data_IF_515578972482
#
_entry.id   IF_515578972482
#
_cell.length_a   1.000
_cell.length_b   1.000
_cell.length_c   1.000
_cell.angle_alpha   90.00
_cell.angle_beta   90.00
_cell.angle_gamma   90.00
#
_symmetry.space_group_name_H-M   'P 1'
#
loop_
_entity.id
_entity.type
_entity.pdbx_description
1 polymer ?
#
# COMPACT_ATOMS: atom_id res chain seq x y z
N UNK A 1 -14.61 -16.38 69.78
CA UNK A 1 -14.73 -15.50 68.91
C UNK A 1 -13.91 -16.09 67.73
N UNK A 2 -14.64 -16.75 67.04
CA UNK A 2 -13.80 -17.63 65.59
C UNK A 2 -13.71 -16.74 64.80
N UNK A 3 -12.80 -16.63 63.93
CA UNK A 3 -11.94 -16.32 63.34
C UNK A 3 -12.05 -15.99 61.98
N UNK A 4 -12.92 -15.17 61.51
CA UNK A 4 -13.77 -14.26 60.38
C UNK A 4 -12.65 -15.27 58.74
N UNK A 5 -12.63 -16.40 58.44
CA UNK A 5 -11.91 -16.40 56.79
C UNK A 5 -12.36 -15.89 56.01
N UNK A 6 -11.28 -14.74 55.43
CA UNK A 6 -11.47 -13.62 54.73
C UNK A 6 -12.03 -14.18 53.13
N UNK A 7 -13.08 -13.64 52.93
CA UNK A 7 -14.13 -13.69 51.94
C UNK A 7 -13.29 -14.08 50.68
N UNK A 8 -13.25 -15.36 49.91
CA UNK A 8 -13.01 -15.20 48.82
C UNK A 8 -13.40 -14.04 47.73
N UNK A 9 -12.45 -13.54 47.28
CA UNK A 9 -13.40 -12.75 46.09
C UNK A 9 -14.35 -13.39 45.18
N UNK A 10 -14.90 -13.29 44.70
CA UNK A 10 -15.91 -13.87 44.15
C UNK A 10 -16.40 -12.99 43.00
N UNK A 11 -16.29 -13.39 41.77
CA UNK A 11 -16.10 -12.21 40.54
C UNK A 11 -17.87 -11.77 40.19
N UNK A 12 -18.41 -12.91 40.57
CA UNK A 12 -20.16 -12.88 40.41
C UNK A 12 -20.38 -12.86 41.34
N UNK A 13 -20.51 -12.28 41.76
CA UNK A 13 -21.36 -11.80 43.91
C UNK A 13 -21.38 -10.28 43.89
N UNK A 14 -21.12 -9.55 42.97
CA UNK A 14 -21.79 -8.45 42.66
C UNK A 14 -22.57 -8.61 41.52
N UNK A 15 -23.24 -9.30 40.98
CA UNK A 15 -24.02 -9.40 39.72
C UNK A 15 -25.06 -9.99 40.96
N UNK A 16 -25.96 -8.99 41.53
CA UNK A 16 -27.44 -9.25 41.97
C UNK A 16 -28.26 -9.49 40.55
N UNK A 17 -29.15 -10.16 40.42
CA UNK A 17 -30.18 -11.02 39.82
C UNK A 17 -31.05 -9.84 39.51
N UNK A 18 -31.21 -9.06 38.43
CA UNK A 18 -31.81 -7.66 37.96
C UNK A 18 -33.52 -7.93 38.30
N UNK A 19 -33.89 -7.37 39.49
CA UNK A 19 -35.03 -7.18 40.29
C UNK A 19 -36.22 -6.14 39.51
N UNK A 20 -35.61 -5.65 38.30
CA UNK A 20 -36.65 -4.66 37.76
C UNK A 20 -37.14 -5.16 36.54
N UNK A 21 -37.86 -4.30 35.78
CA UNK A 21 -38.94 -4.66 34.10
C UNK A 21 -37.94 -5.10 33.61
N UNK A 22 -38.07 -6.54 32.72
CA UNK A 22 -37.34 -7.18 31.43
C UNK A 22 -38.05 -6.25 30.43
N UNK A 23 -37.16 -5.22 29.52
CA UNK A 23 -37.55 -5.00 28.04
C UNK A 23 -36.80 -5.98 27.80
N UNK A 24 -37.87 -6.56 26.55
CA UNK A 24 -36.97 -7.35 24.99
C UNK A 24 -36.14 -6.72 24.39
N UNK A 25 -34.97 -7.29 24.44
CA UNK A 25 -33.94 -6.79 23.67
C UNK A 25 -33.99 -7.48 22.37
N UNK A 26 -34.33 -7.08 21.63
CA UNK A 26 -33.90 -7.20 19.75
C UNK A 26 -32.48 -6.77 19.33
N UNK A 27 -31.54 -7.98 19.73
CA UNK A 27 -29.92 -7.75 19.14
C UNK A 27 -29.91 -7.25 17.80
N UNK A 28 -30.64 -8.14 16.98
CA UNK A 28 -30.97 -8.02 15.23
C UNK A 28 -31.25 -6.26 15.53
N UNK A 29 -32.51 -5.81 16.09
CA UNK A 29 -33.09 -4.50 15.37
C UNK A 29 -31.92 -3.47 16.06
N UNK A 30 -31.25 -3.73 17.49
CA UNK A 30 -30.29 -2.70 17.81
C UNK A 30 -29.00 -2.71 17.04
N UNK A 31 -28.87 -3.97 16.75
CA UNK A 31 -27.05 -4.10 15.79
C UNK A 31 -27.60 -3.24 14.72
N UNK A 32 -28.68 -2.98 14.07
CA UNK A 32 -29.19 -2.75 12.96
C UNK A 32 -28.68 -0.94 13.12
N UNK A 33 -29.34 -0.59 13.96
CA UNK A 33 -29.24 0.68 14.48
C UNK A 33 -28.22 1.32 14.70
N UNK A 34 -27.21 0.65 15.57
CA UNK A 34 -26.07 0.56 16.35
C UNK A 34 -25.07 0.71 14.54
N UNK A 35 -25.28 -0.43 13.45
CA UNK A 35 -24.40 -0.32 12.03
C UNK A 35 -24.53 0.86 11.65
N UNK A 36 -26.17 1.35 11.57
CA UNK A 36 -26.32 2.32 10.66
C UNK A 36 -25.76 4.12 11.17
N UNK A 37 -26.12 3.99 12.70
CA UNK A 37 -25.35 5.06 13.71
C UNK A 37 -23.96 5.00 12.85
N UNK A 38 -23.12 4.32 12.70
CA UNK A 38 -21.27 3.92 12.37
C UNK A 38 -21.07 4.40 10.99
N UNK A 39 -22.64 4.00 10.25
CA UNK A 39 -22.06 3.78 8.51
C UNK A 39 -22.22 5.56 8.46
N UNK A 40 -23.34 5.94 9.34
CA UNK A 40 -23.73 7.74 8.74
C UNK A 40 -22.83 8.23 9.33
N UNK A 41 -21.73 8.33 10.70
CA UNK A 41 -20.59 8.83 11.80
C UNK A 41 -19.44 9.00 10.22
N UNK A 42 -19.39 7.69 10.06
CA UNK A 42 -17.99 7.42 8.88
C UNK A 42 -18.42 8.39 7.73
N UNK A 43 -19.69 8.12 6.81
CA UNK A 43 -20.12 9.33 6.03
C UNK A 43 -19.83 10.58 6.35
N UNK A 44 -20.08 11.10 7.59
CA UNK A 44 -20.08 12.56 7.92
C UNK A 44 -18.40 13.06 8.19
N UNK A 45 -18.07 11.79 8.73
CA UNK A 45 -15.83 12.19 9.06
C UNK A 45 -15.41 12.31 7.38
N UNK A 46 -15.62 11.14 6.41
CA UNK A 46 -15.42 11.00 5.31
C UNK A 46 -15.44 12.43 4.29
N UNK A 47 -17.29 12.90 4.19
CA UNK A 47 -17.66 14.32 3.93
C UNK A 47 -16.32 15.61 4.05
N UNK A 48 -15.91 15.46 5.56
CA UNK A 48 -15.11 16.56 6.38
C UNK A 48 -13.72 15.87 6.11
N UNK A 49 -13.30 15.52 6.45
CA UNK A 49 -11.71 14.99 6.70
C UNK A 49 -11.38 14.38 5.58
N UNK A 50 -12.18 13.67 3.80
CA UNK A 50 -11.57 13.33 2.96
C UNK A 50 -10.81 14.85 1.82
N UNK A 51 -10.31 14.15 1.00
CA UNK A 51 -9.47 15.47 0.46
C UNK A 51 -10.92 15.84 -1.20
N UNK A 52 -10.35 16.70 -1.80
CA UNK A 52 -10.86 16.47 -3.28
C UNK A 52 -10.38 15.69 -3.80
N UNK A 53 -11.18 14.92 -4.84
CA UNK A 53 -10.43 13.65 -5.41
C UNK A 53 -9.64 14.35 -6.59
N UNK A 54 -8.33 13.70 -6.31
CA UNK A 54 -7.46 13.78 -7.21
C UNK A 54 -7.65 13.05 -8.45
N UNK A 55 -7.76 13.78 -9.93
CA UNK A 55 -7.35 12.88 -10.61
C UNK A 55 -6.15 11.79 -10.65
N UNK A 56 -6.79 10.65 -11.14
CA UNK A 56 -6.05 9.38 -11.12
C UNK A 56 -4.40 9.28 -11.42
N UNK A 57 -3.19 8.69 -11.03
CA UNK A 57 -2.34 9.08 -11.55
C UNK A 57 -2.33 8.05 -12.56
N UNK A 58 -1.80 8.44 -13.94
CA UNK A 58 -2.01 7.12 -14.94
C UNK A 58 -0.33 7.52 -15.51
N UNK A 59 0.29 6.11 -16.63
CA UNK A 59 1.37 6.41 -17.09
C UNK A 59 1.47 7.48 -17.86
N UNK A 60 0.48 8.34 -18.86
CA UNK A 60 0.22 8.62 -19.13
C UNK A 60 0.36 10.55 -18.53
N UNK A 61 -0.54 10.51 -17.31
CA UNK A 61 0.05 12.35 -16.92
C UNK A 61 0.84 12.25 -16.19
N UNK A 62 2.10 10.65 -15.56
CA UNK A 62 3.62 10.60 -15.46
C UNK A 62 4.27 11.13 -16.18
N UNK A 63 4.10 10.42 -17.56
CA UNK A 63 5.36 10.62 -18.61
C UNK A 63 4.87 12.15 -19.30
N UNK A 64 3.92 12.72 -19.03
CA UNK A 64 3.62 14.09 -19.74
C UNK A 64 4.01 15.02 -18.76
N UNK A 65 3.89 14.47 -17.34
CA UNK A 65 4.53 16.13 -15.75
C UNK A 65 5.64 15.47 -15.47
N UNK A 66 6.46 14.71 -15.48
CA UNK A 66 8.06 14.03 -15.25
C UNK A 66 8.18 12.78 -16.61
N UNK A 67 8.66 13.51 -17.88
CA UNK A 67 9.11 12.51 -18.75
C UNK A 67 10.44 12.11 -18.60
N UNK A 68 11.20 12.89 -17.74
CA UNK A 68 12.67 12.63 -17.38
C UNK A 68 12.71 10.90 -16.19
N UNK A 69 11.49 11.33 -14.84
CA UNK A 69 11.48 10.42 -14.31
C UNK A 69 11.25 8.94 -15.25
N UNK A 70 9.97 9.57 -16.08
CA UNK A 70 9.49 8.40 -17.13
C UNK A 70 10.55 7.10 -17.66
N UNK A 71 11.12 8.32 -18.31
CA UNK A 71 12.16 7.32 -19.35
C UNK A 71 13.55 6.59 -18.33
N UNK A 72 13.79 6.92 -17.44
CA UNK A 72 14.61 6.79 -16.35
C UNK A 72 14.34 5.49 -15.76
N UNK A 73 12.67 5.04 -15.13
CA UNK A 73 12.51 3.71 -14.52
C UNK A 73 11.93 2.93 -15.82
N UNK A 74 11.77 3.46 -17.41
CA UNK A 74 11.39 2.64 -18.44
C UNK A 74 13.02 2.18 -18.79
N UNK A 75 14.05 2.51 -18.62
CA UNK A 75 15.11 2.23 -18.77
C UNK A 75 15.37 1.04 -17.81
N UNK A 76 15.40 1.32 -17.22
CA UNK A 76 15.59 0.04 -15.50
C UNK A 76 14.74 -1.33 -15.42
N UNK A 77 13.78 -0.72 -16.31
CA UNK A 77 12.49 -1.84 -16.17
C UNK A 77 13.25 -2.99 -17.79
N UNK A 78 13.60 -2.05 -18.76
CA UNK A 78 13.93 -2.76 -19.97
C UNK A 78 15.69 -3.52 -19.58
N UNK A 79 16.34 -3.05 -18.87
CA UNK A 79 17.55 -3.82 -18.23
C UNK A 79 16.98 -4.96 -16.91
N UNK A 80 16.29 -4.91 -16.34
CA UNK A 80 15.83 -6.05 -15.73
C UNK A 80 16.40 -5.44 -14.08
N UNK A 81 16.61 -4.40 -13.72
CA UNK A 81 17.49 -3.57 -12.63
C UNK A 81 16.06 -2.81 -11.49
N UNK A 82 15.08 -2.88 -12.34
CA UNK A 82 13.55 -1.98 -11.47
C UNK A 82 13.43 -2.84 -10.42
N UNK A 83 12.68 -2.79 -9.14
CA UNK A 83 12.60 -2.53 -8.42
C UNK A 83 11.47 -3.79 -8.04
N UNK A 84 10.21 -3.95 -9.22
CA UNK A 84 9.39 -4.86 -10.14
C UNK A 84 10.30 -6.41 -10.17
N UNK A 85 11.57 -5.84 -11.28
CA UNK A 85 11.98 -6.64 -11.64
C UNK A 85 13.28 -7.68 -10.73
N UNK A 86 13.40 -7.11 -9.85
CA UNK A 86 14.11 -7.72 -8.46
C UNK A 86 13.52 -8.09 -7.47
N UNK A 87 12.06 -7.60 -7.46
CA UNK A 87 11.52 -8.20 -6.34
C UNK A 87 11.23 -9.59 -5.84
N UNK A 88 11.43 -10.34 -7.06
CA UNK A 88 11.59 -12.21 -6.26
C UNK A 88 9.67 -12.36 -6.45
N UNK A 89 9.36 -14.00 -6.32
CA UNK A 89 8.15 -14.33 -6.06
C UNK A 89 7.28 -13.61 -5.08
N UNK A 90 6.35 -13.43 -5.21
CA UNK A 90 4.79 -14.31 -6.80
C UNK A 90 5.65 -13.09 -7.85
N UNK A 91 6.20 -12.11 -8.11
CA UNK A 91 6.25 -11.52 -9.11
C UNK A 91 6.72 -11.79 -10.09
N UNK A 92 8.23 -12.12 -9.71
CA UNK A 92 9.39 -12.58 -10.95
C UNK A 92 9.78 -14.05 -10.10
N UNK A 93 11.07 -14.88 -10.79
CA UNK A 93 11.50 -16.23 -10.59
C UNK A 93 12.94 -15.34 -10.21
N UNK A 94 13.00 -14.19 -9.46
CA UNK A 94 14.43 -14.13 -9.24
C UNK A 94 14.83 -14.55 -7.37
N UNK A 95 15.37 -15.68 -7.19
CA UNK A 95 15.74 -16.63 -6.35
C UNK A 95 16.36 -15.26 -4.86
N UNK A 96 15.72 -16.02 -4.04
CA UNK A 96 16.08 -15.11 -2.86
C UNK A 96 15.15 -13.46 -2.61
N UNK A 97 14.62 -13.09 -3.50
CA UNK A 97 14.84 -11.87 -3.63
C UNK A 97 13.38 -11.80 -2.58
N UNK A 98 12.69 -12.39 -2.68
CA UNK A 98 11.26 -12.23 -1.59
C UNK A 98 11.25 -12.07 0.04
N UNK A 99 11.03 -10.76 0.30
CA UNK A 99 11.15 -10.57 2.04
C UNK A 99 10.19 -11.47 2.98
N UNK A 100 11.55 -11.60 3.91
CA UNK A 100 10.88 -13.32 4.85
C UNK A 100 11.24 -12.41 6.19
N UNK A 101 10.55 -12.95 7.15
CA UNK A 101 10.67 -12.80 8.40
C UNK A 101 11.18 -14.58 8.95
N UNK A 102 12.78 -14.64 9.62
CA UNK A 102 13.08 -16.05 9.45
C UNK A 102 13.05 -17.23 8.53
N UNK A 103 12.24 -17.84 8.70
CA UNK A 103 11.81 -18.80 7.33
C UNK A 103 10.63 -18.98 7.00
N UNK A 104 9.65 -17.52 7.44
CA UNK A 104 8.15 -17.23 6.86
C UNK A 104 8.23 -16.32 5.57
N UNK A 105 7.92 -16.73 4.34
CA UNK A 105 8.22 -15.58 3.30
C UNK A 105 6.70 -15.32 2.71
N UNK A 106 5.57 -14.69 3.21
CA UNK A 106 4.24 -14.44 3.24
C UNK A 106 3.71 -14.26 2.03
N UNK A 107 4.53 -13.45 1.23
CA UNK A 107 4.63 -12.61 -0.33
C UNK A 107 4.53 -14.26 -1.34
N UNK A 108 4.99 -15.37 -0.77
CA UNK A 108 5.02 -16.43 -1.97
C UNK A 108 3.02 -17.46 -1.37
N UNK A 109 2.83 -16.89 -0.27
CA UNK A 109 1.53 -17.51 0.28
C UNK A 109 0.78 -16.60 -0.28
N UNK A 110 0.47 -15.58 -0.03
CA UNK A 110 -0.65 -14.72 -0.66
C UNK A 110 -0.38 -13.18 -1.21
N UNK A 111 0.99 -13.75 -1.64
CA UNK A 111 0.97 -12.12 -3.62
C UNK A 111 0.00 -13.08 -4.38
N UNK A 112 0.11 -11.98 -5.59
CA UNK A 112 -0.31 -12.19 -6.86
C UNK A 112 0.68 -13.24 -7.36
N UNK A 113 0.66 -14.44 -7.89
CA UNK A 113 1.03 -15.60 -8.66
C UNK A 113 1.42 -15.05 -9.93
N UNK A 114 1.66 -14.21 -10.19
CA UNK A 114 2.10 -13.56 -12.01
C UNK A 114 3.40 -13.29 -12.24
N UNK A 115 4.18 -14.01 -12.62
CA UNK A 115 5.83 -13.96 -13.25
C UNK A 115 5.37 -12.56 -14.06
N UNK A 116 6.30 -11.69 -14.36
CA UNK A 116 6.80 -10.62 -14.55
C UNK A 116 7.87 -10.28 -15.31
N UNK A 117 7.94 -10.43 -16.69
CA UNK A 117 8.96 -10.20 -17.05
C UNK A 117 9.07 -8.43 -17.60
N UNK A 118 9.70 -7.20 -16.91
CA UNK A 118 9.41 -6.09 -17.05
C UNK A 118 10.46 -5.85 -18.22
N UNK A 119 11.24 -6.12 -18.83
CA UNK A 119 11.54 -5.58 -20.28
C UNK A 119 10.24 -6.18 -21.44
N UNK A 120 9.82 -7.29 -21.44
CA UNK A 120 9.01 -7.76 -21.94
C UNK A 120 7.37 -7.10 -21.87
N UNK A 121 7.11 -7.34 -20.54
CA UNK A 121 6.04 -6.79 -19.96
C UNK A 121 5.57 -5.22 -20.38
N UNK A 122 6.76 -4.45 -19.90
CA UNK A 122 6.06 -2.96 -19.91
C UNK A 122 7.05 -2.51 -21.19
N UNK A 123 7.95 -2.58 -21.71
CA UNK A 123 8.54 -1.81 -22.45
C UNK A 123 8.45 -2.76 -23.95
N UNK A 124 8.92 -3.83 -24.33
CA UNK A 124 9.19 -4.20 -25.89
C UNK A 124 7.37 -4.83 -26.03
N UNK A 125 6.96 -5.24 -25.34
CA UNK A 125 5.46 -5.95 -26.10
C UNK A 125 4.64 -4.85 -26.35
N UNK A 126 4.63 -3.54 -25.30
CA UNK A 126 3.43 -2.96 -25.61
C UNK A 126 4.32 -2.15 -27.53
N UNK A 127 5.45 -2.27 -27.55
CA UNK A 127 5.97 -1.31 -28.64
C UNK A 127 5.50 -2.50 -29.79
N UNK A 128 5.93 -3.49 -29.54
CA UNK A 128 5.61 -4.46 -31.00
C UNK A 128 4.36 -4.55 -31.26
N UNK A 129 3.36 -4.36 -30.35
CA UNK A 129 1.97 -4.86 -30.22
C UNK A 129 1.43 -3.82 -30.91
N UNK A 130 1.58 -2.00 -30.42
CA UNK A 130 0.86 -0.86 -30.56
C UNK A 130 1.88 -0.33 -31.71
N UNK A 131 2.83 0.02 -31.64
CA UNK A 131 3.69 0.47 -32.80
C UNK A 131 3.76 -0.02 -34.09
N UNK A 132 3.40 0.89 -35.32
CA UNK A 132 3.75 0.09 -36.49
C UNK A 132 4.98 1.09 -37.07
N UNK A 133 5.51 1.97 -36.57
CA UNK A 133 6.49 2.44 -37.05
C UNK A 133 7.97 1.51 -37.46
N UNK A 134 8.03 1.26 -38.81
CA UNK A 134 9.15 0.84 -39.19
C UNK A 134 10.66 0.84 -38.39
N UNK A 135 11.04 2.05 -37.89
CA UNK A 135 11.52 2.49 -37.10
C UNK A 135 12.39 1.84 -35.59
N UNK A 136 10.83 1.75 -35.06
CA UNK A 136 10.46 1.34 -33.80
C UNK A 136 10.90 -0.15 -33.78
N UNK A 137 10.08 -0.58 -34.61
CA UNK A 137 10.09 -2.06 -34.83
C UNK A 137 11.82 -2.69 -35.33
N UNK A 138 12.29 -2.23 -36.10
CA UNK A 138 13.89 -2.21 -36.29
C UNK A 138 14.63 -2.12 -35.02
N UNK A 139 14.58 -1.35 -34.35
CA UNK A 139 15.26 -1.03 -32.86
C UNK A 139 14.29 -2.41 -32.25
N UNK A 140 13.04 -2.50 -31.89
CA UNK A 140 13.02 -3.58 -31.13
C UNK A 140 13.52 -4.93 -31.33
N UNK A 141 13.64 -5.35 -32.50
CA UNK A 141 14.39 -6.54 -32.89
C UNK A 141 16.31 -6.49 -32.65
N UNK A 142 16.57 -5.54 -33.14
CA UNK A 142 18.07 -5.13 -32.67
C UNK A 142 18.41 -5.29 -31.44
N UNK A 143 17.93 -4.70 -30.63
CA UNK A 143 17.59 -5.11 -28.87
C UNK A 143 17.38 -6.60 -28.48
N UNK A 144 16.59 -6.92 -29.36
CA UNK A 144 16.20 -8.78 -28.94
C UNK A 144 17.06 -9.49 -29.64
N UNK A 145 17.79 -9.09 -30.73
CA UNK A 145 18.69 -10.02 -31.37
C UNK A 145 19.89 -9.83 -30.73
N UNK A 146 20.30 -8.93 -29.45
CA UNK A 146 21.61 -8.24 -29.33
C UNK A 146 21.88 -9.69 -27.79
N UNK A 147 23.35 -9.67 -27.75
CA UNK A 147 24.03 -10.54 -26.62
C UNK A 147 23.45 -9.60 -25.41
N UNK A 148 23.55 -10.15 -24.37
CA UNK A 148 22.93 -9.83 -23.14
C UNK A 148 24.24 -8.24 -22.51
N UNK A 149 25.34 -8.81 -22.74
CA UNK A 149 26.36 -7.95 -22.62
C UNK A 149 26.13 -6.56 -23.49
N UNK A 150 25.47 -6.57 -24.69
CA UNK A 150 25.67 -5.67 -25.48
C UNK A 150 24.14 -4.51 -25.00
N UNK A 151 23.25 -5.13 -24.41
CA UNK A 151 21.83 -4.73 -23.78
C UNK A 151 22.25 -4.26 -22.38
N UNK A 152 22.86 -4.58 -21.69
CA UNK A 152 23.07 -4.08 -20.50
C UNK A 152 24.12 -2.85 -21.00
N UNK A 153 24.94 -2.45 -21.42
CA UNK A 153 26.09 -1.92 -22.01
C UNK A 153 25.16 -0.53 -22.72
N UNK A 154 24.11 -1.04 -23.91
CA UNK A 154 23.53 -0.11 -24.10
C UNK A 154 22.07 0.48 -23.07
N UNK A 155 21.47 -0.38 -22.31
CA UNK A 155 21.35 0.18 -21.23
C UNK A 155 21.50 1.25 -19.97
N UNK A 156 22.96 0.61 -19.68
CA UNK A 156 23.72 1.59 -19.01
C UNK A 156 24.22 2.61 -19.10
N UNK A 157 24.27 2.77 -20.60
CA UNK A 157 24.80 4.20 -21.08
C UNK A 157 23.56 4.82 -21.53
N UNK A 158 22.81 4.69 -21.36
CA UNK A 158 21.39 5.36 -21.86
C UNK A 158 21.16 6.11 -20.45
N UNK A 159 21.18 4.88 -19.07
CA UNK A 159 20.66 5.70 -18.33
C UNK A 159 21.30 6.69 -17.66
N UNK A 160 22.16 6.68 -17.45
CA UNK A 160 23.12 8.01 -17.57
C UNK A 160 23.61 8.51 -18.19
N UNK A 161 23.13 8.43 -19.40
CA UNK A 161 22.39 9.69 -20.26
C UNK A 161 21.45 10.36 -19.94
N UNK A 162 20.37 10.11 -19.54
CA UNK A 162 18.71 10.54 -19.18
C UNK A 162 19.06 11.17 -17.90
N UNK A 163 20.14 10.62 -16.83
CA UNK A 163 19.85 11.57 -15.77
C UNK A 163 20.52 12.78 -16.05
N UNK A 164 20.91 13.08 -17.29
CA UNK A 164 21.06 14.35 -17.61
C UNK A 164 20.48 15.36 -18.97
N UNK A 165 19.24 14.48 -19.31
CA UNK A 165 18.17 15.00 -20.15
C UNK A 165 17.78 16.02 -19.53
N UNK A 166 17.12 17.23 -20.70
CA UNK A 166 16.27 18.23 -20.34
C UNK A 166 15.31 17.85 -21.41
N UNK A 167 14.15 18.48 -20.32
CA UNK A 167 12.42 18.85 -21.23
C UNK A 167 12.56 20.21 -21.91
N UNK A 168 12.06 19.85 -22.91
CA UNK A 168 12.29 20.86 -24.22
C UNK A 168 10.75 20.48 -24.82
N UNK A 169 9.76 21.30 -24.55
CA UNK A 169 8.58 21.40 -25.02
C UNK A 169 7.82 20.12 -24.51
N UNK A 170 7.63 19.52 -23.82
CA UNK A 170 7.05 17.85 -23.21
C UNK A 170 8.29 16.83 -24.12
N UNK A 171 9.01 17.50 -24.53
CA UNK A 171 10.18 15.99 -24.96
C UNK A 171 11.20 16.14 -24.57
N UNK A 172 11.33 14.67 -24.21
CA UNK A 172 12.63 14.70 -23.42
C UNK A 172 13.92 14.73 -24.63
N UNK A 173 15.11 15.31 -23.96
CA UNK A 173 16.30 15.39 -25.02
C UNK A 173 17.39 14.88 -24.41
N UNK A 174 17.69 13.79 -25.04
CA UNK A 174 18.90 13.15 -23.95
C UNK A 174 20.02 13.25 -25.03
N UNK A 175 21.10 13.70 -23.88
CA UNK A 175 22.62 13.58 -24.92
C UNK A 175 22.64 12.58 -26.00
N UNK A 176 23.54 13.05 -26.98
CA UNK A 176 24.15 12.15 -27.66
C UNK A 176 24.65 10.74 -27.18
N UNK A 177 24.74 9.89 -27.17
CA UNK A 177 25.44 8.49 -27.44
C UNK A 177 26.11 7.27 -27.76
N UNK A 178 26.09 6.09 -27.35
CA UNK A 178 26.60 5.01 -27.89
C UNK A 178 25.44 4.22 -27.04
N UNK A 179 23.87 4.32 -27.55
CA UNK A 179 22.61 3.22 -26.80
C UNK A 179 21.80 2.24 -27.78
N UNK A 180 22.82 2.22 -29.08
CA UNK A 180 22.27 1.41 -29.74
C UNK A 180 20.52 1.83 -29.90
N UNK A 181 19.82 0.70 -30.41
CA UNK A 181 18.40 1.10 -30.60
C UNK A 181 17.39 1.80 -29.05
N UNK A 182 18.11 1.80 -28.00
CA UNK A 182 17.52 1.68 -26.38
C UNK A 182 17.28 3.75 -26.52
N UNK A 183 17.48 4.04 -27.03
CA UNK A 183 17.16 5.84 -27.61
C UNK A 183 15.92 5.82 -28.12
N UNK A 184 15.89 4.79 -29.45
CA UNK A 184 14.92 5.04 -30.27
C UNK A 184 13.48 4.11 -29.55
N UNK A 185 13.61 2.82 -28.66
CA UNK A 185 12.71 2.08 -28.32
C UNK A 185 11.73 3.56 -26.51
N UNK A 186 12.80 3.77 -26.35
CA UNK A 186 12.77 4.79 -25.34
C UNK A 186 11.59 5.70 -25.86
N UNK A 187 12.00 6.64 -26.55
CA UNK A 187 11.50 7.64 -27.23
C UNK A 187 9.96 7.23 -27.67
N UNK A 188 10.01 5.97 -28.50
CA UNK A 188 8.67 5.91 -28.98
C UNK A 188 8.03 5.43 -27.62
N UNK A 189 8.21 4.26 -26.57
CA UNK A 189 6.91 4.39 -25.27
C UNK A 189 7.03 5.57 -24.75
N UNK A 190 8.21 6.54 -24.57
CA UNK A 190 7.32 7.67 -23.34
C UNK A 190 6.42 8.08 -24.72
N UNK A 191 6.30 8.76 -25.98
CA UNK A 191 5.13 8.84 -26.90
C UNK A 191 4.07 7.75 -26.98
N UNK A 192 4.09 6.79 -26.81
CA UNK A 192 3.15 6.01 -26.83
C UNK A 192 2.65 6.55 -25.03
N UNK A 193 3.12 6.33 -24.45
CA UNK A 193 2.16 6.93 -22.98
C UNK A 193 1.60 8.43 -22.61
N UNK A 194 2.41 8.78 -23.38
CA UNK A 194 2.21 10.42 -23.39
C UNK A 194 0.51 10.72 -24.34
N UNK A 195 0.70 9.88 -25.27
CA UNK A 195 -0.85 9.19 -26.33
C UNK A 195 -1.98 8.33 -25.19
N UNK A 196 -1.74 8.13 -24.08
CA UNK A 196 -2.16 6.85 -23.33
C UNK A 196 -2.37 5.62 -24.28
N UNK A 197 -1.26 5.50 -25.02
CA UNK A 197 -1.72 3.86 -25.47
C UNK A 197 -1.19 2.82 -24.83
N UNK A 198 0.12 3.02 -23.35
CA UNK A 198 0.70 2.64 -22.76
C UNK A 198 -0.49 1.83 -21.34
N UNK A 199 -0.45 2.82 -20.91
CA UNK A 199 -2.08 2.42 -20.09
C UNK A 199 -2.72 1.58 -20.40
N UNK A 200 -3.63 1.61 -21.71
CA UNK A 200 -4.63 1.10 -22.50
C UNK A 200 -3.87 -0.84 -22.33
N UNK A 201 -2.95 -1.00 -23.13
CA UNK A 201 -1.76 -1.47 -23.57
C UNK A 201 -1.82 -2.73 -21.91
N UNK A 202 -1.35 -2.48 -21.09
CA UNK A 202 -1.03 -2.62 -19.67
C UNK A 202 -1.88 -3.28 -19.38
N UNK A 203 -3.19 -2.23 -19.10
CA UNK A 203 -4.74 -2.43 -18.11
C UNK A 203 -5.34 -3.83 -19.07
N UNK A 204 -4.92 -3.76 -20.46
CA UNK A 204 -5.73 -5.39 -21.70
C UNK A 204 -5.21 -6.20 -21.37
N UNK A 205 -3.35 -6.30 -21.15
CA UNK A 205 -2.67 -7.25 -21.27
C UNK A 205 -2.91 -7.99 -22.54
N UNK A 206 -3.54 -7.48 -23.83
CA UNK A 206 -3.78 -8.03 -24.97
C UNK A 206 -5.03 -8.68 -24.95
N UNK A 207 -5.66 -8.66 -24.08
CA UNK A 207 -7.32 -9.28 -24.26
C UNK A 207 -8.03 -8.32 -24.23
N UNK A 208 -9.42 -8.67 -24.56
CA UNK A 208 -10.14 -7.32 -25.28
C UNK A 208 -11.20 -7.18 -23.77
N UNK A 209 -11.19 -7.99 -22.93
CA UNK A 209 -12.17 -7.56 -21.41
C UNK A 209 -11.46 -7.80 -20.14
N UNK A 210 -9.94 -8.14 -20.08
CA UNK A 210 -9.30 -7.68 -19.27
C UNK A 210 -9.43 -6.07 -18.84
N UNK A 211 -9.28 -5.97 -17.38
CA UNK A 211 -8.75 -4.88 -16.51
C UNK A 211 -8.13 -5.31 -15.54
N UNK A 212 -6.57 -5.65 -15.77
CA UNK A 212 -6.02 -5.79 -14.78
C UNK A 212 -4.59 -4.38 -14.51
N UNK A 213 -4.77 -4.19 -13.54
CA UNK A 213 -4.00 -2.92 -12.68
C UNK A 213 -2.43 -3.32 -12.42
N UNK A 214 -2.35 -4.74 -12.30
CA UNK A 214 -1.10 -4.74 -11.88
C UNK A 214 0.23 -4.46 -12.18
N UNK A 215 0.43 -4.53 -13.73
CA UNK A 215 1.25 -4.01 -14.44
C UNK A 215 1.20 -2.83 -14.36
N UNK A 216 0.43 -2.10 -14.93
CA UNK A 216 0.51 -0.38 -14.60
C UNK A 216 0.91 0.40 -13.15
N UNK A 217 0.32 -0.47 -12.46
CA UNK A 217 0.62 -0.15 -10.98
C UNK A 217 1.94 -0.38 -10.41
N UNK A 218 2.36 -1.10 -11.00
CA UNK A 218 4.22 -2.28 -10.47
C UNK A 218 4.73 -1.11 -11.35
N UNK A 219 4.69 -0.78 -12.91
CA UNK A 219 5.65 0.48 -13.36
C UNK A 219 5.39 1.53 -12.65
N UNK A 220 4.67 2.13 -12.17
CA UNK A 220 4.50 3.58 -11.81
C UNK A 220 4.94 3.18 -10.05
N UNK A 221 5.20 2.33 -9.40
CA UNK A 221 5.71 2.34 -8.46
C UNK A 221 7.16 1.73 -8.31
N UNK A 222 7.99 1.44 -9.45
CA UNK A 222 8.88 1.87 -9.65
C UNK A 222 9.54 3.22 -10.19
N UNK A 223 8.92 3.94 -10.40
CA UNK A 223 9.04 5.78 -10.50
C UNK A 223 9.11 6.35 -9.29
N UNK A 224 10.13 7.76 -9.47
CA UNK A 224 9.57 8.36 -8.46
C UNK A 224 8.45 9.49 -7.77
N UNK A 225 8.16 9.57 -9.07
CA UNK A 225 6.71 10.38 -9.23
C UNK A 225 5.47 10.34 -8.56
N UNK A 226 5.48 9.03 -8.21
CA UNK A 226 4.15 8.67 -6.99
C UNK A 226 4.55 8.84 -6.15
N UNK A 227 5.75 8.59 -5.24
CA UNK A 227 6.43 8.56 -3.96
C UNK A 227 6.33 10.30 -3.52
N UNK A 228 7.09 10.95 -5.05
CA UNK A 228 7.08 12.58 -4.38
C UNK A 228 6.03 13.16 -4.41
N UNK A 229 4.74 12.88 -4.92
CA UNK A 229 3.76 13.46 -5.10
C UNK A 229 2.94 13.00 -3.70
N UNK A 230 2.92 11.37 -3.18
CA UNK A 230 2.62 11.13 -1.94
C UNK A 230 3.35 11.76 -0.31
N UNK A 231 5.01 11.84 -0.86
CA UNK A 231 5.59 13.13 -0.39
C UNK A 231 5.59 14.32 0.48
N UNK A 232 4.83 14.91 -0.68
CA UNK A 232 4.12 16.20 -0.88
C UNK A 232 2.85 16.84 -0.41
N UNK A 233 1.87 14.98 0.42
CA UNK A 233 0.90 15.41 0.59
C UNK A 233 1.16 14.67 1.87
N UNK A 234 2.20 14.77 2.48
CA UNK A 234 2.37 13.78 3.37
C UNK A 234 2.01 12.49 4.22
N UNK A 235 1.86 11.64 2.99
CA UNK A 235 1.37 10.35 2.63
C UNK A 235 2.23 9.14 3.11
N UNK A 236 3.62 9.36 3.11
CA UNK A 236 4.55 8.38 3.00
C UNK A 236 4.37 7.89 4.65
N UNK A 237 4.50 6.71 4.11
CA UNK A 237 4.49 5.24 5.47
C UNK A 237 5.71 6.05 6.75
N UNK A 238 6.63 6.28 6.13
CA UNK A 238 8.04 7.11 7.33
C UNK A 238 7.48 8.51 7.97
N UNK A 239 6.35 9.18 7.14
CA UNK A 239 6.01 9.85 8.25
C UNK A 239 5.14 10.34 8.93
N UNK A 240 5.49 10.38 10.24
CA UNK A 240 4.52 10.25 11.26
C UNK A 240 3.47 11.39 11.49
N UNK A 241 2.20 10.75 11.92
CA UNK A 241 1.19 11.18 12.31
C UNK A 241 0.38 11.92 10.60
N UNK A 242 0.83 10.64 9.48
CA UNK A 242 0.37 10.60 8.57
C UNK A 242 -1.30 11.43 8.11
N UNK A 243 -1.44 12.15 7.03
CA UNK A 243 -2.23 13.47 7.29
C UNK A 243 -3.10 12.69 6.69
N UNK A 244 -4.55 13.73 6.27
CA UNK A 244 -5.21 13.51 5.47
C UNK A 244 -4.69 13.75 3.94
N UNK A 245 -5.54 13.68 3.17
CA UNK A 245 -5.28 13.65 1.32
C UNK A 245 -4.64 14.82 1.31
N UNK A 246 -5.20 15.86 1.94
CA UNK A 246 -5.37 17.14 2.16
C UNK A 246 -3.34 17.68 2.68
N UNK A 247 -3.21 17.11 3.17
CA UNK A 247 -1.96 16.91 3.90
C UNK A 247 -1.54 18.34 5.26
N UNK A 248 -2.72 18.24 5.92
CA UNK A 248 -2.99 18.80 6.67
C UNK A 248 -2.64 18.13 8.22
N UNK A 249 -2.01 18.44 9.02
CA UNK A 249 -2.04 17.76 10.18
C UNK A 249 -3.05 17.96 11.31
N UNK A 250 -3.63 16.99 12.30
CA UNK A 250 -2.99 15.98 12.26
C UNK A 250 -3.70 14.47 11.75
N UNK A 251 -4.29 14.71 10.49
CA UNK A 251 -4.49 13.90 9.49
C UNK A 251 -5.58 12.46 9.79
N UNK A 252 -5.28 11.31 9.50
CA UNK A 252 -6.50 10.35 10.04
C UNK A 252 -5.77 9.49 11.35
N UNK A 253 -6.14 9.85 12.62
CA UNK A 253 -5.83 9.04 13.82
C UNK A 253 -6.24 7.19 13.58
N UNK A 254 -6.66 6.96 12.85
CA UNK A 254 -6.26 5.25 12.68
C UNK A 254 -5.29 5.25 12.30
N UNK A 255 -4.41 6.10 11.75
CA UNK A 255 -3.47 5.62 11.08
C UNK A 255 -2.30 5.71 11.98
N UNK A 256 -2.35 6.61 13.06
CA UNK A 256 -1.18 6.93 13.99
C UNK A 256 -0.62 5.34 14.63
N UNK A 257 -1.29 4.26 14.70
CA UNK A 257 -0.27 3.79 15.34
C UNK A 257 0.91 3.04 14.41
N UNK A 258 0.25 2.62 13.09
CA UNK A 258 0.55 2.13 11.98
C UNK A 258 1.80 3.34 11.81
N UNK A 259 1.63 4.22 11.48
CA UNK A 259 3.03 5.12 10.85
C UNK A 259 4.07 5.14 12.04
N UNK A 260 3.65 4.95 13.58
CA UNK A 260 4.56 5.29 15.00
C UNK A 260 5.37 4.12 14.82
N UNK A 261 4.87 2.84 14.67
CA UNK A 261 5.63 2.15 14.06
C UNK A 261 7.19 2.41 13.61
N UNK A 262 7.00 2.90 12.10
CA UNK A 262 8.39 2.97 11.56
C UNK A 262 9.02 3.92 11.98
N UNK A 263 8.94 4.52 13.02
CA UNK A 263 9.43 5.62 13.85
C UNK A 263 10.08 5.02 14.70
N UNK A 264 10.25 3.77 15.47
CA UNK A 264 10.14 3.05 16.63
C UNK A 264 11.80 1.89 16.13
N UNK A 265 12.93 2.16 16.59
CA UNK A 265 13.91 0.79 16.82
C UNK A 265 13.54 -0.30 17.29
N UNK A 266 13.96 -1.41 16.13
CA UNK A 266 14.44 -1.28 14.93
C UNK A 266 13.95 -1.13 13.80
N UNK A 267 12.32 -0.74 13.75
CA UNK A 267 11.79 -1.27 12.34
C UNK A 267 12.10 0.48 11.27
N UNK A 268 12.92 1.37 11.90
CA UNK A 268 12.87 2.30 11.72
C UNK A 268 14.38 2.73 10.67
N UNK A 269 14.98 0.96 11.02
CA UNK A 269 16.35 0.85 10.32
C UNK A 269 16.39 -0.30 9.49
N UNK A 270 14.98 -0.94 9.89
CA UNK A 270 14.84 -2.42 9.13
C UNK A 270 14.80 -1.97 7.22
N UNK A 271 15.15 -3.22 6.57
CA UNK A 271 15.22 -3.10 4.88
C UNK A 271 13.56 -3.86 4.76
N UNK A 272 13.24 -4.50 6.26
CA UNK A 272 11.67 -5.47 5.75
C UNK A 272 11.02 -4.43 7.25
N UNK A 273 11.09 -3.29 7.22
CA UNK A 273 10.01 -2.60 8.15
C UNK A 273 8.45 -2.55 7.93
N UNK A 274 8.07 -2.45 6.50
CA UNK A 274 6.56 -2.84 6.11
C UNK A 274 6.43 -3.89 6.38
N UNK A 275 6.69 -5.00 6.18
CA UNK A 275 6.30 -6.86 6.71
C UNK A 275 6.77 -6.35 8.26
N UNK A 276 7.29 -6.46 8.95
CA UNK A 276 7.17 -6.25 10.68
C UNK A 276 6.36 -5.18 10.99
N UNK A 277 5.71 -4.25 10.56
CA UNK A 277 5.21 -3.52 11.02
C UNK A 277 3.85 -4.21 11.26
N UNK A 278 3.41 -4.58 9.72
CA UNK A 278 2.64 -5.43 9.21
C UNK A 278 2.18 -6.59 10.17
N UNK A 279 2.87 -7.44 10.38
CA UNK A 279 2.73 -8.11 11.65
C UNK A 279 2.76 -7.64 13.02
N UNK A 280 3.03 -6.66 13.53
CA UNK A 280 3.08 -6.17 14.53
C UNK A 280 1.27 -6.07 14.71
N UNK A 281 0.71 -5.05 13.92
CA UNK A 281 -0.46 -4.31 14.10
C UNK A 281 -1.34 -5.75 13.56
N UNK A 282 -1.05 -7.07 13.48
CA UNK A 282 -2.15 -7.82 12.91
C UNK A 282 -1.95 -8.75 14.17
N UNK A 283 -0.73 -8.84 14.91
CA UNK A 283 -1.00 -9.41 16.13
C UNK A 283 -1.74 -8.43 17.22
N UNK A 284 -1.69 -7.27 17.44
CA UNK A 284 -2.39 -6.29 18.24
C UNK A 284 -3.79 -6.09 18.13
N UNK A 285 -4.22 -6.22 16.79
CA UNK A 285 -5.88 -6.64 15.94
C UNK A 285 -6.07 -7.47 16.72
N UNK A 286 -5.51 -9.14 16.34
CA UNK A 286 -5.94 -10.31 17.33
C UNK A 286 -6.08 -10.19 18.61
N UNK A 287 -5.03 -9.76 19.32
CA UNK A 287 -4.85 -9.69 20.96
C UNK A 287 -6.55 -8.65 20.74
N UNK A 288 -6.74 -7.36 20.46
CA UNK A 288 -8.13 -6.55 20.62
C UNK A 288 -9.12 -7.32 20.06
N UNK A 289 -9.33 -8.20 19.26
CA UNK A 289 -10.10 -8.71 19.05
C UNK A 289 -10.32 -10.10 19.98
N UNK A 290 -9.10 -10.91 20.63
CA UNK A 290 -9.31 -11.82 21.60
C UNK A 290 -9.50 -11.10 22.84
N UNK A 291 -9.45 -10.54 23.23
CA UNK A 291 -9.24 -9.51 24.70
C UNK A 291 -10.65 -9.85 25.46
N UNK A 292 -11.78 -10.03 24.75
CA UNK A 292 -13.32 -10.91 25.59
C UNK A 292 -12.50 -12.16 26.49
N UNK A 293 -11.83 -12.75 25.67
CA UNK A 293 -11.26 -13.91 25.90
C UNK A 293 -10.39 -14.49 26.91
N UNK A 294 -9.70 -13.37 27.07
CA UNK A 294 -8.48 -13.43 27.82
C UNK A 294 -8.33 -12.97 29.31
N UNK A 295 -8.59 -14.52 30.18
CA UNK A 295 -9.46 -14.18 31.11
C UNK A 295 -8.91 -13.33 32.22
N UNK A 296 -7.74 -12.61 32.29
CA UNK A 296 -7.03 -11.56 32.96
C UNK A 296 -7.52 -9.98 32.80
N UNK A 297 -7.59 -10.13 31.42
CA UNK A 297 -7.89 -8.88 30.72
C UNK A 297 -9.48 -8.40 30.60
N UNK A 298 -10.46 -9.35 30.47
CA UNK A 298 -12.10 -9.55 30.53
C UNK A 298 -12.13 -9.22 32.00
N UNK A 299 -11.45 -9.19 33.04
CA UNK A 299 -11.77 -9.62 34.23
C UNK A 299 -11.43 -7.97 35.01
N UNK A 300 -10.63 -6.94 33.97
CA UNK A 300 -9.90 -5.57 34.63
C UNK A 300 -11.36 -4.95 34.92
N UNK A 301 -12.28 -4.88 34.42
CA UNK A 301 -13.55 -3.86 34.25
C UNK A 301 -14.13 -3.96 35.40
N UNK A 302 -13.84 -5.55 35.78
CA UNK A 302 -14.77 -6.21 37.33
C UNK A 302 -14.30 -5.43 38.10
N UNK A 303 -12.47 -5.62 37.97
CA UNK A 303 -11.65 -5.06 39.63
C UNK A 303 -11.56 -3.64 39.83
N UNK A 304 -12.01 -3.19 38.26
CA UNK A 304 -11.12 -1.91 38.32
C UNK A 304 -12.90 -1.18 39.10
N UNK A 305 -13.72 -1.94 38.74
CA UNK A 305 -15.10 -1.52 38.84
C UNK A 305 -15.79 -0.40 38.23
N UNK A 306 -15.19 0.05 37.16
CA UNK A 306 -16.06 0.95 36.27
C UNK A 306 -17.46 1.04 36.34
N UNK A 307 -17.80 -0.17 35.89
CA UNK A 307 -19.24 -0.18 35.98
C UNK A 307 -20.00 0.82 37.02
N UNK A 308 -19.37 0.50 38.43
CA UNK A 308 -20.11 1.38 39.05
C UNK A 308 -20.13 2.82 39.25
N UNK A 309 -19.01 3.21 38.45
CA UNK A 309 -18.97 4.82 37.95
C UNK A 309 -19.99 4.86 36.76
N UNK A 310 -20.27 4.49 35.76
CA UNK A 310 -21.23 4.40 34.71
C UNK A 310 -22.53 4.04 35.08
N UNK A 311 -23.16 3.18 35.98
CA UNK A 311 -24.18 3.21 36.99
C UNK A 311 -24.17 3.91 38.18
N UNK A 312 -23.74 5.25 38.73
CA UNK A 312 -23.22 5.68 39.84
C UNK A 312 -24.79 6.08 40.43
N UNK A 313 -25.79 6.21 39.58
CA UNK A 313 -27.09 6.70 40.20
C UNK A 313 -28.03 5.21 41.13
N UNK A 314 -28.08 4.10 40.18
CA UNK A 314 -28.23 2.79 40.26
C UNK A 314 -27.80 2.59 41.51
N UNK A 315 -26.42 2.21 42.27
CA UNK A 315 -25.79 2.56 43.21
C UNK A 315 -25.92 3.50 44.17
N UNK A 316 -26.03 4.38 43.92
CA UNK A 316 -26.12 5.46 45.24
C UNK A 316 -28.22 5.12 45.45
N UNK A 317 -29.00 4.87 44.87
CA UNK A 317 -29.96 4.15 45.30
C UNK A 317 -30.59 2.71 46.08
N UNK A 318 -29.15 1.83 45.72
CA UNK A 318 -29.17 0.53 46.03
C UNK A 318 -28.36 1.01 47.68
N UNK A 319 -27.60 1.84 47.66
CA UNK A 319 -26.99 2.43 49.12
C UNK A 319 -27.38 2.94 50.14
N UNK A 320 -29.24 3.50 49.82
CA UNK A 320 -29.97 4.19 50.46
C UNK A 320 -31.01 3.25 51.36
N UNK A 321 -31.32 1.98 50.27
CA UNK A 321 -32.01 0.94 50.73
C UNK A 321 -31.50 0.25 51.83
#
# INVERSE_FOLDING_TARGET
>A
MSPRRPRRFNPDRDVEDWKGAYRRYDIVKEGFIALLAVAVLVVLLAVVFSSPDDPAITLKTWSVADPVDFAQTAVTELDGTSGTATYGPPYNNTPDAAQHIGFFEPAQWFGVHQPIDTAHDFVLGPLSTLVTQPVTQAAVQEYEGATPDQQSAWTTAYEKAVANATEVRGRLRVPPGRYGPVGVILSSLTSMSQAGGLDGTLLSGGLFYNTNYTKPLLFLADGTYLADKAGAQHLQGNQWGMMNETGNYPGQAWLWLYTMWYQVYPMNQSSNADLEVWVIMMVLSLALVLLPFIPILRSIPRWTRVYKLIWRQHYRELAAT
#
